data_IF_514564866477
#
_entry.id   IF_514564866477
#
_cell.length_a   1.000
_cell.length_b   1.000
_cell.length_c   1.000
_cell.angle_alpha   90.00
_cell.angle_beta   90.00
_cell.angle_gamma   90.00
#
_symmetry.space_group_name_H-M   'P 1'
#
loop_
_entity.id
_entity.type
_entity.pdbx_description
1 polymer ?
#
# COMPACT_ATOMS: atom_id res chain seq x y z
N UNK A 1 3.73 -12.49 17.19
CA UNK A 1 3.20 -11.12 15.97
C UNK A 1 2.05 -11.53 15.55
N UNK A 2 1.73 -12.64 14.53
CA UNK A 2 -0.02 -12.91 14.18
C UNK A 2 -1.04 -12.21 14.81
N UNK A 3 -1.03 -13.04 16.34
CA UNK A 3 -2.09 -13.15 17.62
C UNK A 3 -2.37 -11.44 17.52
N UNK A 4 -1.04 -10.47 17.80
CA UNK A 4 -1.52 -9.31 18.79
C UNK A 4 -1.54 -8.37 17.12
N UNK A 5 -1.41 -8.66 15.24
CA UNK A 5 -1.98 -7.52 14.54
C UNK A 5 -3.27 -8.51 14.65
N UNK A 6 -4.20 -9.56 14.83
CA UNK A 6 -5.22 -9.91 14.38
C UNK A 6 -6.14 -9.31 15.54
N UNK A 7 -5.34 -9.14 17.19
CA UNK A 7 -6.34 -8.68 18.34
C UNK A 7 -6.48 -7.36 17.62
N UNK A 8 -5.51 -6.10 17.34
CA UNK A 8 -5.46 -5.04 16.78
C UNK A 8 -6.06 -4.58 15.99
N UNK A 9 -6.00 -5.41 15.13
CA UNK A 9 -7.47 -5.06 13.89
C UNK A 9 -8.91 -5.06 14.48
N UNK A 10 -8.93 -6.90 15.13
CA UNK A 10 -10.50 -6.75 16.02
C UNK A 10 -10.68 -5.27 16.46
N UNK A 11 -9.83 -5.12 17.32
CA UNK A 11 -9.74 -4.18 18.24
C UNK A 11 -10.34 -2.64 17.56
N UNK A 12 -9.88 -1.96 16.73
CA UNK A 12 -9.58 -1.33 15.63
C UNK A 12 -11.04 -1.17 15.24
N UNK A 13 -11.48 -2.19 14.58
CA UNK A 13 -12.96 -2.33 14.04
C UNK A 13 -14.63 -2.37 15.57
N UNK A 14 -13.71 -2.86 16.58
CA UNK A 14 -14.70 -3.29 17.44
C UNK A 14 -14.68 -0.74 17.89
N UNK A 15 -14.22 -0.29 18.03
CA UNK A 15 -14.02 0.80 18.19
C UNK A 15 -14.49 1.88 17.13
N UNK A 16 -13.87 1.49 15.80
CA UNK A 16 -14.54 1.99 14.42
C UNK A 16 -15.81 1.49 14.12
N UNK A 17 -17.34 1.90 14.67
CA UNK A 17 -18.58 1.15 13.76
C UNK A 17 -18.15 1.80 11.83
N UNK A 18 -18.41 0.38 11.41
CA UNK A 18 -18.22 0.71 9.64
C UNK A 18 -18.85 1.49 9.14
N UNK A 19 -19.90 2.33 9.75
CA UNK A 19 -20.83 3.68 9.10
C UNK A 19 -19.64 4.76 8.29
N UNK A 20 -18.37 4.55 9.33
CA UNK A 20 -17.96 5.42 9.62
C UNK A 20 -16.35 5.41 8.65
N UNK A 21 -16.20 4.55 8.18
CA UNK A 21 -14.70 3.69 7.44
C UNK A 21 -15.39 3.30 6.37
N UNK A 22 -15.21 3.74 5.57
CA UNK A 22 -15.63 3.26 4.13
C UNK A 22 -14.70 2.05 3.82
N UNK A 23 -15.59 0.99 3.33
CA UNK A 23 -14.36 -0.56 3.16
C UNK A 23 -13.20 0.10 2.33
N UNK A 24 -13.09 0.59 1.53
CA UNK A 24 -12.22 1.23 1.21
C UNK A 24 -10.88 1.80 1.92
N UNK A 25 -11.31 2.57 3.13
CA UNK A 25 -10.09 3.00 3.69
C UNK A 25 -9.26 2.03 4.72
N UNK A 26 -10.20 0.65 4.86
CA UNK A 26 -9.85 -0.12 5.67
C UNK A 26 -9.29 -0.86 4.98
N UNK A 27 -9.44 -1.23 4.25
CA UNK A 27 -8.61 -2.10 2.70
C UNK A 27 -7.53 -1.83 2.31
N UNK A 28 -7.30 -0.11 2.16
CA UNK A 28 -6.17 0.63 1.50
C UNK A 28 -4.97 0.27 3.16
N UNK A 29 -5.65 0.45 4.84
CA UNK A 29 -4.54 0.42 5.37
C UNK A 29 -4.13 -1.03 6.12
N UNK A 30 -5.07 -2.06 5.41
CA UNK A 30 -4.53 -3.47 5.43
C UNK A 30 -3.83 -4.12 3.83
N UNK A 31 -3.83 -3.50 3.14
CA UNK A 31 -3.12 -3.60 2.03
C UNK A 31 -1.08 -3.71 1.69
N UNK A 32 -1.35 -2.13 2.75
CA UNK A 32 0.20 -1.93 2.57
C UNK A 32 0.75 -2.73 3.69
N UNK A 33 0.56 -3.67 4.13
CA UNK A 33 1.01 -4.74 5.39
C UNK A 33 0.96 -5.93 4.71
N UNK A 34 1.92 -6.43 4.40
CA UNK A 34 1.71 -7.77 3.90
C UNK A 34 0.80 -8.96 4.98
N UNK A 35 1.44 -8.85 5.78
CA UNK A 35 0.55 -9.97 6.99
C UNK A 35 -0.49 -9.62 7.70
N UNK A 36 -1.41 -8.45 6.92
CA UNK A 36 -2.33 -7.99 6.91
C UNK A 36 -3.17 -8.50 6.33
N UNK A 37 -2.81 -8.58 4.55
CA UNK A 37 -3.75 -9.42 3.83
C UNK A 37 -4.35 -10.69 4.31
N UNK A 38 -3.22 -11.83 5.08
CA UNK A 38 -3.29 -13.04 5.26
C UNK A 38 -4.15 -13.09 6.12
N UNK A 39 -4.54 -11.98 7.35
CA UNK A 39 -5.23 -11.69 8.56
C UNK A 39 -6.71 -11.17 7.60
N UNK A 40 -7.08 -10.73 6.41
CA UNK A 40 -8.08 -10.13 6.39
C UNK A 40 -9.31 -11.11 5.56
N UNK A 41 -8.45 -11.99 4.94
CA UNK A 41 -9.30 -13.33 5.14
C UNK A 41 -9.80 -14.32 6.26
N UNK A 42 -9.28 -14.13 7.40
CA UNK A 42 -9.76 -14.78 8.69
C UNK A 42 -10.75 -13.46 9.26
N UNK A 43 -10.36 -12.20 8.84
CA UNK A 43 -11.63 -11.36 9.48
C UNK A 43 -12.95 -11.21 9.07
N UNK A 44 -12.81 -10.94 7.80
CA UNK A 44 -13.70 -10.54 6.98
C UNK A 44 -15.15 -11.69 7.06
N UNK A 45 -15.04 -12.62 7.20
CA UNK A 45 -15.61 -13.61 7.38
C UNK A 45 -16.63 -13.42 9.28
N UNK A 46 -15.59 -13.09 10.19
CA UNK A 46 -16.20 -12.91 11.64
C UNK A 46 -16.93 -11.62 11.68
N UNK A 47 -16.35 -10.76 10.79
CA UNK A 47 -16.79 -9.45 10.80
C UNK A 47 -18.42 -9.35 9.68
N UNK A 48 -18.41 -10.35 8.79
CA UNK A 48 -19.90 -10.42 7.68
C UNK A 48 -20.83 -11.34 8.95
N UNK A 49 -20.12 -12.04 9.54
CA UNK A 49 -21.11 -12.96 10.80
C UNK A 49 -21.59 -11.78 11.69
N UNK A 50 -21.26 -10.97 11.74
CA UNK A 50 -21.80 -9.73 12.75
C UNK A 50 -22.73 -8.66 12.13
N UNK A 51 -22.57 -9.14 10.62
CA UNK A 51 -23.61 -8.05 10.23
C UNK A 51 -23.38 -7.19 9.41
N UNK A 52 -21.77 -7.03 8.62
CA UNK A 52 -21.43 -6.46 8.57
C UNK A 52 -21.57 -6.76 6.84
N UNK A 53 -21.62 -5.83 5.67
CA UNK A 53 -21.79 -5.91 4.35
C UNK A 53 -20.19 -5.33 3.86
N UNK A 54 -19.67 -6.59 2.87
CA UNK A 54 -18.61 -5.93 2.07
C UNK A 54 -19.10 -6.61 0.73
N UNK A 55 -18.58 -5.34 -0.17
CA UNK A 55 -19.44 -5.46 -1.64
C UNK A 55 -19.04 -6.73 -2.16
N UNK A 56 -19.70 -7.58 -2.82
CA UNK A 56 -19.57 -8.86 -4.18
C UNK A 56 -18.36 -8.43 -4.73
N UNK A 57 -17.28 -9.20 -4.45
CA UNK A 57 -16.05 -8.73 -5.40
C UNK A 57 -16.18 -9.77 -6.18
N UNK A 58 -16.89 -10.96 -6.44
CA UNK A 58 -16.36 -11.96 -6.91
C UNK A 58 -16.32 -11.94 -8.55
N UNK A 59 -17.29 -11.06 -9.50
CA UNK A 59 -16.90 -10.47 -10.52
C UNK A 59 -15.60 -10.20 -11.07
N UNK A 60 -15.12 -9.63 -10.05
CA UNK A 60 -13.69 -8.80 -10.20
C UNK A 60 -13.18 -9.20 -9.92
N UNK A 61 -12.61 -10.47 -9.03
CA UNK A 61 -11.54 -11.70 -8.29
C UNK A 61 -12.02 -12.27 -10.10
N UNK A 62 -12.69 -12.58 -10.88
CA UNK A 62 -12.87 -13.61 -11.98
C UNK A 62 -12.19 -13.45 -12.63
N UNK A 63 -12.76 -11.86 -13.12
CA UNK A 63 -11.97 -11.09 -14.19
C UNK A 63 -10.20 -11.04 -13.97
N UNK A 64 -9.86 -10.68 -12.96
CA UNK A 64 -8.56 -10.73 -12.39
C UNK A 64 -7.62 -12.67 -13.03
N UNK A 65 -8.27 -13.34 -11.95
CA UNK A 65 -8.36 -14.65 -12.13
C UNK A 65 -7.61 -15.29 -14.05
N UNK A 66 -8.87 -14.65 -14.75
CA UNK A 66 -8.67 -14.90 -16.36
C UNK A 66 -7.57 -14.22 -16.85
N UNK A 67 -7.14 -13.39 -16.55
CA UNK A 67 -6.12 -12.49 -17.30
C UNK A 67 -4.50 -12.75 -17.01
N UNK A 68 -4.12 -12.86 -18.36
CA UNK A 68 -2.63 -14.01 -18.12
C UNK A 68 -1.52 -13.11 -18.89
N UNK A 69 -2.44 -11.50 -19.95
CA UNK A 69 -1.49 -10.55 -20.69
C UNK A 69 -1.24 -9.78 -19.76
N UNK A 70 0.77 -9.94 -19.38
CA UNK A 70 1.17 -8.63 -18.41
C UNK A 70 0.39 -7.25 -18.86
N UNK A 71 0.64 -7.24 -20.50
CA UNK A 71 0.20 -5.72 -20.69
C UNK A 71 -1.13 -5.17 -20.17
N UNK A 72 -1.96 -6.04 -19.98
CA UNK A 72 -3.45 -6.40 -19.70
C UNK A 72 -3.61 -6.23 -17.93
N UNK A 73 -2.94 -7.18 -17.32
CA UNK A 73 -2.61 -6.78 -15.60
C UNK A 73 -2.09 -5.57 -15.60
N UNK A 74 -1.23 -4.97 -16.04
CA UNK A 74 -0.85 -3.85 -16.15
C UNK A 74 -1.49 -2.44 -16.19
N UNK A 75 -2.61 -2.61 -17.16
CA UNK A 75 -4.28 -1.26 -17.18
C UNK A 75 -4.41 -1.99 -15.93
N UNK A 76 -4.30 -2.98 -15.39
CA UNK A 76 -5.83 -3.59 -13.69
C UNK A 76 -5.50 -2.48 -12.92
N UNK A 77 -3.54 -2.40 -13.06
CA UNK A 77 -3.30 -1.40 -11.54
C UNK A 77 -3.62 0.02 -11.96
N UNK A 78 -4.26 0.27 -12.61
CA UNK A 78 -4.42 1.07 -12.91
C UNK A 78 -5.72 2.12 -12.68
N UNK A 79 -6.79 0.39 -12.24
CA UNK A 79 -7.98 0.57 -11.77
C UNK A 79 -8.20 0.67 -10.02
N UNK A 80 -9.25 1.05 -9.96
CA UNK A 80 -10.09 0.89 -8.39
C UNK A 80 -10.47 -0.41 -8.28
N UNK A 81 -9.78 -1.31 -7.99
CA UNK A 81 -9.76 -2.53 -7.71
C UNK A 81 -10.92 -3.34 -6.12
N UNK A 82 -11.46 -4.49 -5.79
CA UNK A 82 -11.98 -4.43 -4.87
C UNK A 82 -10.85 -4.99 -4.06
N UNK A 83 -10.29 -5.16 -2.75
CA UNK A 83 -8.78 -5.52 -2.30
C UNK A 83 -8.66 -7.04 -2.59
N UNK A 84 -9.71 -7.66 -2.63
CA UNK A 84 -9.88 -9.37 -3.14
C UNK A 84 -9.07 -9.23 -4.23
N UNK A 85 -9.93 -8.74 -5.50
CA UNK A 85 -9.49 -8.85 -6.77
C UNK A 85 -7.78 -8.09 -6.88
N UNK A 86 -7.65 -7.24 -6.28
CA UNK A 86 -6.03 -6.47 -6.05
C UNK A 86 -5.41 -7.21 -5.64
N UNK A 87 -5.74 -8.19 -4.36
CA UNK A 87 -4.43 -9.33 -4.06
C UNK A 87 -3.94 -10.42 -5.01
N UNK A 88 -5.07 -10.66 -5.90
CA UNK A 88 -5.08 -11.86 -6.48
C UNK A 88 -3.96 -11.23 -8.13
N UNK A 89 -4.40 -9.58 -8.52
CA UNK A 89 -3.78 -8.93 -9.48
C UNK A 89 -2.32 -9.29 -8.90
N UNK A 90 -2.00 -8.46 -7.10
CA UNK A 90 -0.44 -8.52 -7.29
C UNK A 90 0.47 -9.64 -7.37
N UNK A 91 -0.40 -10.76 -6.65
CA UNK A 91 -0.31 -12.44 -6.55
C UNK A 91 0.35 -12.45 -8.54
N UNK A 92 -0.42 -11.92 -9.46
CA UNK A 92 0.23 -12.17 -10.69
C UNK A 92 1.24 -11.82 -11.25
N UNK A 93 1.73 -10.43 -10.96
CA UNK A 93 2.14 -9.38 -11.15
C UNK A 93 3.22 -9.59 -10.63
N UNK A 94 3.57 -9.92 -9.22
CA UNK A 94 4.85 -10.13 -8.74
C UNK A 94 5.91 -11.03 -9.26
N UNK A 95 5.84 -12.46 -9.82
CA UNK A 95 6.10 -13.39 -10.57
C UNK A 95 6.93 -12.43 -11.82
N UNK A 96 6.61 -11.93 -12.47
CA UNK A 96 6.91 -11.21 -13.96
C UNK A 96 7.64 -10.08 -13.08
N UNK A 97 8.45 -10.17 -12.59
CA UNK A 97 8.95 -8.79 -11.92
C UNK A 97 9.84 -8.11 -13.05
N UNK A 98 10.49 -8.56 -13.87
CA UNK A 98 11.36 -8.13 -15.26
C UNK A 98 10.74 -7.11 -15.75
N UNK A 99 9.56 -7.94 -15.97
CA UNK A 99 8.44 -7.04 -17.10
C UNK A 99 7.67 -5.92 -16.54
N UNK A 100 7.33 -6.22 -15.09
CA UNK A 100 6.60 -5.33 -14.68
C UNK A 100 7.28 -4.14 -13.77
N UNK A 101 7.95 -4.09 -13.20
CA UNK A 101 9.11 -3.44 -12.44
C UNK A 101 9.10 -1.85 -13.28
N UNK A 102 10.15 -2.26 -14.21
CA UNK A 102 10.16 -0.57 -15.08
C UNK A 102 8.94 -0.17 -15.31
N UNK A 103 7.83 -0.86 -15.57
CA UNK A 103 6.41 -0.34 -15.85
C UNK A 103 5.98 0.30 -14.49
N UNK A 104 6.03 -0.13 -13.44
CA UNK A 104 5.56 0.46 -12.27
C UNK A 104 6.22 1.70 -11.59
N UNK A 105 8.11 1.54 -12.26
CA UNK A 105 8.34 3.01 -12.11
C UNK A 105 8.07 4.00 -12.85
N UNK A 106 7.79 3.63 -14.27
CA UNK A 106 7.99 4.38 -14.94
C UNK A 106 5.99 4.74 -14.61
N UNK A 107 5.32 4.69 -13.83
CA UNK A 107 3.65 4.77 -14.10
C UNK A 107 3.78 5.89 -12.82
N UNK A 108 4.93 5.49 -12.11
CA UNK A 108 5.02 6.40 -10.73
C UNK A 108 5.72 7.75 -10.84
N UNK A 109 6.34 7.87 -11.59
CA UNK A 109 7.40 9.10 -12.30
C UNK A 109 6.15 9.91 -13.01
N UNK A 110 5.11 9.80 -13.23
CA UNK A 110 3.88 10.53 -13.99
C UNK A 110 2.56 10.61 -13.77
N UNK A 111 2.02 9.49 -13.57
CA UNK A 111 0.86 9.26 -12.75
C UNK A 111 0.47 10.25 -11.28
N UNK A 112 -0.93 10.54 -11.43
CA UNK A 112 -1.97 11.69 -10.74
C UNK A 112 -3.25 10.89 -10.17
N UNK A 113 -3.02 9.69 -10.55
CA UNK A 113 -4.34 8.82 -10.16
C UNK A 113 -4.01 8.06 -8.85
N UNK A 114 -4.49 8.64 -7.46
CA UNK A 114 -4.95 7.97 -5.91
C UNK A 114 -4.19 6.29 -6.41
N UNK A 115 -5.39 5.67 -7.02
CA UNK A 115 -5.79 4.31 -6.97
C UNK A 115 -4.42 3.65 -8.14
N UNK A 116 -3.84 4.42 -9.15
CA UNK A 116 -2.46 3.85 -9.60
C UNK A 116 -1.37 3.91 -8.70
N UNK A 117 -1.21 4.85 -8.15
CA UNK A 117 0.07 5.58 -6.80
C UNK A 117 -0.10 4.21 -5.77
N UNK A 118 -1.32 3.89 -5.11
CA UNK A 118 -1.78 2.92 -3.97
C UNK A 118 -1.23 1.77 -4.83
N UNK A 119 -1.59 1.44 -5.93
CA UNK A 119 -1.46 -0.27 -6.31
C UNK A 119 -0.12 -0.27 -6.76
N UNK A 120 0.56 0.96 -7.26
CA UNK A 120 2.28 0.84 -7.68
C UNK A 120 3.15 0.50 -6.10
N UNK A 121 2.38 1.21 -5.09
CA UNK A 121 3.66 1.49 -3.60
C UNK A 121 3.13 0.12 -3.14
N UNK A 122 1.92 -0.62 -3.79
CA UNK A 122 1.86 -2.22 -2.79
C UNK A 122 2.59 -3.02 -3.76
N UNK A 123 2.80 -3.06 -5.12
CA UNK A 123 3.68 -3.77 -5.45
C UNK A 123 5.22 -3.68 -5.18
N UNK A 124 6.01 -1.99 -4.76
CA UNK A 124 6.92 -1.74 -4.49
C UNK A 124 7.26 -1.81 -2.96
N UNK A 125 6.32 -2.57 -2.29
CA UNK A 125 6.56 -3.16 -1.03
C UNK A 125 6.60 -4.30 -0.82
N UNK A 126 6.19 -5.43 -1.56
CA UNK A 126 5.80 -6.68 -2.00
C UNK A 126 7.04 -7.46 -3.04
N UNK A 127 7.88 -6.63 -4.39
CA UNK A 127 8.57 -7.10 -5.27
C UNK A 127 9.94 -7.64 -4.49
N UNK A 128 10.62 -8.06 -4.98
CA UNK A 128 11.97 -9.09 -4.59
C UNK A 128 13.15 -8.08 -4.58
N UNK A 129 12.87 -7.02 -5.74
CA UNK A 129 14.17 -6.33 -5.48
C UNK A 129 13.43 -4.85 -4.84
N UNK A 130 15.07 -4.79 -3.85
CA UNK A 130 14.87 -3.50 -3.07
C UNK A 130 14.91 -2.28 -3.94
N UNK A 131 13.67 -1.71 -4.22
CA UNK A 131 14.03 -0.29 -4.61
C UNK A 131 14.29 0.54 -4.24
N UNK A 132 14.54 1.21 -3.07
CA UNK A 132 14.53 1.97 -2.05
C UNK A 132 15.68 3.27 -2.43
N UNK A 133 16.58 2.42 -3.21
CA UNK A 133 17.67 3.49 -3.84
C UNK A 133 17.29 4.06 -5.05
N UNK A 134 16.72 3.19 -5.92
CA UNK A 134 15.86 3.96 -7.15
C UNK A 134 14.52 5.25 -6.63
N UNK A 135 13.97 4.53 -5.55
CA UNK A 135 13.01 5.98 -4.52
C UNK A 135 13.75 6.83 -4.70
N UNK A 136 15.10 6.97 -3.76
CA UNK A 136 16.00 7.76 -3.25
C UNK A 136 15.93 9.08 -4.38
N UNK A 137 16.52 8.57 -5.66
CA UNK A 137 17.55 8.89 -6.90
C UNK A 137 16.15 9.71 -7.30
N UNK A 138 15.54 9.20 -7.63
CA UNK A 138 14.34 9.50 -8.50
C UNK A 138 13.17 10.18 -7.62
N UNK A 139 13.12 10.73 -6.38
CA UNK A 139 12.22 11.21 -5.50
C UNK A 139 11.67 12.77 -6.15
N UNK A 140 12.86 13.36 -6.25
CA UNK A 140 12.54 14.63 -6.54
C UNK A 140 11.76 15.14 -8.23
N UNK A 141 12.02 13.88 -9.42
CA UNK A 141 11.45 13.85 -9.96
C UNK A 141 9.79 13.40 -9.84
N UNK A 142 9.63 12.77 -9.38
CA UNK A 142 7.80 12.81 -9.04
C UNK A 142 7.54 14.56 -8.22
N UNK A 143 6.04 14.01 -9.46
CA UNK A 143 5.58 15.61 -9.62
C UNK A 143 4.39 15.82 -8.12
N UNK A 144 3.62 14.34 -8.13
CA UNK A 144 2.24 14.16 -7.48
C UNK A 144 2.96 14.18 -5.61
N UNK A 145 2.02 15.05 -5.03
CA UNK A 145 2.97 14.73 -3.65
C UNK A 145 2.51 13.28 -2.83
N UNK A 146 1.08 13.29 -3.38
CA UNK A 146 0.78 11.98 -2.97
C UNK A 146 1.98 10.59 -2.82
N UNK A 147 2.02 11.10 -4.45
CA UNK A 147 3.02 9.77 -4.28
C UNK A 147 4.10 9.61 -4.12
N UNK A 148 4.69 10.86 -3.80
CA UNK A 148 5.84 10.64 -2.71
C UNK A 148 5.93 10.96 -1.45
N UNK A 149 4.57 11.21 -0.67
CA UNK A 149 4.50 10.48 0.62
C UNK A 149 3.85 9.17 0.87
N UNK A 150 3.25 8.46 -0.44
CA UNK A 150 3.06 7.21 -0.49
C UNK A 150 4.58 6.21 -0.95
N UNK A 151 5.90 7.02 -1.23
CA UNK A 151 7.01 6.33 -1.53
C UNK A 151 7.84 6.15 -0.51
N UNK A 152 7.31 7.49 0.63
CA UNK A 152 8.22 7.56 1.99
C UNK A 152 7.49 6.04 2.93
N UNK A 153 6.56 5.55 2.88
CA UNK A 153 6.28 4.35 2.85
C UNK A 153 6.87 2.94 2.27
N UNK A 154 6.86 2.84 1.10
CA UNK A 154 7.77 2.10 0.79
C UNK A 154 9.15 1.78 1.73
N UNK A 155 9.69 3.25 1.52
CA UNK A 155 11.00 3.38 2.24
C UNK A 155 10.79 2.83 3.43
N UNK A 156 10.18 2.62 4.52
CA UNK A 156 9.62 2.02 5.95
C UNK A 156 9.41 0.63 5.78
N UNK A 157 8.95 0.22 4.82
CA UNK A 157 8.99 -1.22 4.86
C UNK A 157 10.21 -1.96 4.21
N UNK A 158 11.20 -1.40 3.35
CA UNK A 158 12.17 -1.63 2.50
C UNK A 158 12.85 -0.91 2.79
N UNK A 159 13.75 -0.44 2.83
CA UNK A 159 14.97 0.50 3.23
C UNK A 159 15.50 0.05 4.91
N UNK A 160 16.58 0.67 4.81
CA UNK A 160 17.27 0.07 5.99
C UNK A 160 17.46 1.68 6.90
N UNK A 161 18.07 1.44 8.10
CA UNK A 161 18.43 3.10 9.16
C UNK A 161 18.55 4.03 8.27
N UNK A 162 19.81 3.97 7.67
CA UNK A 162 20.48 4.84 6.51
C UNK A 162 19.15 5.78 5.78
N UNK A 163 17.86 5.61 5.61
CA UNK A 163 16.41 6.01 5.56
C UNK A 163 16.03 7.23 5.86
N UNK A 164 16.33 7.17 7.37
CA UNK A 164 15.60 8.32 8.65
C UNK A 164 16.09 9.27 8.04
N UNK A 165 16.81 9.81 8.04
CA UNK A 165 17.57 11.22 7.69
C UNK A 165 16.98 12.02 6.39
N UNK A 166 16.45 11.25 5.51
CA UNK A 166 15.27 11.46 4.42
C UNK A 166 14.47 11.53 4.57
N UNK A 167 13.72 10.28 5.22
CA UNK A 167 12.32 10.47 5.93
C UNK A 167 12.04 11.88 6.71
N UNK A 168 12.91 12.32 7.81
CA UNK A 168 12.43 13.09 8.53
C UNK A 168 12.37 15.02 7.68
N UNK A 169 13.48 14.74 6.67
CA UNK A 169 13.40 15.92 6.04
C UNK A 169 11.87 15.88 5.07
N UNK A 170 11.51 14.95 4.61
CA UNK A 170 10.15 14.99 4.11
C UNK A 170 9.17 15.01 4.84
N UNK A 171 9.19 14.91 6.36
CA UNK A 171 8.53 15.40 6.90
C UNK A 171 8.51 16.97 7.67
N UNK A 172 9.46 17.47 7.38
CA UNK A 172 9.15 19.16 6.84
C UNK A 172 9.30 19.66 6.03
N UNK A 173 9.54 19.11 4.76
CA UNK A 173 8.98 19.72 3.67
C UNK A 173 7.72 19.06 3.40
N UNK A 174 7.06 18.55 3.93
CA UNK A 174 5.46 18.16 3.92
C UNK A 174 5.18 19.30 4.33
N UNK A 175 5.11 19.24 5.94
CA UNK A 175 4.70 20.18 6.62
C UNK A 175 5.19 21.73 6.47
N UNK A 176 5.55 21.96 5.77
CA UNK A 176 6.06 23.54 5.03
C UNK A 176 5.50 23.54 3.80
N UNK A 177 5.24 22.89 2.95
CA UNK A 177 5.02 22.92 1.53
C UNK A 177 3.37 23.02 1.35
N UNK A 178 2.81 22.18 2.16
CA UNK A 178 1.58 21.71 2.25
C UNK A 178 0.49 21.73 3.63
N UNK A 179 0.98 22.63 4.21
CA UNK A 179 0.57 22.53 5.57
C UNK A 179 -1.07 22.05 5.91
N UNK A 180 -2.30 22.20 4.72
CA UNK A 180 -3.37 21.79 4.89
C UNK A 180 -3.56 20.51 4.51
N UNK A 181 -2.59 20.01 4.22
CA UNK A 181 -2.75 18.30 3.60
C UNK A 181 -2.42 17.54 4.56
N UNK A 182 -2.37 16.13 4.48
CA UNK A 182 -1.89 15.03 5.12
C UNK A 182 -0.72 14.16 4.65
N UNK A 183 0.17 15.14 3.50
CA UNK A 183 1.39 14.22 3.16
C UNK A 183 2.35 13.84 3.83
N UNK A 184 2.27 14.36 4.85
CA UNK A 184 3.64 14.24 6.00
C UNK A 184 3.11 13.02 6.90
N UNK A 185 2.35 12.34 6.74
CA UNK A 185 1.83 10.86 7.23
C UNK A 185 2.78 9.86 6.63
N UNK A 186 2.75 9.77 5.59
CA UNK A 186 3.81 8.40 4.66
C UNK A 186 5.60 8.81 5.39
N UNK A 187 5.67 9.51 5.40
CA UNK A 187 7.39 9.55 6.38
C UNK A 187 7.31 9.45 7.80
N UNK A 188 5.79 9.97 8.74
CA UNK A 188 5.82 9.35 9.63
C UNK A 188 5.93 8.39 9.94
N UNK A 189 4.81 7.27 9.40
CA UNK A 189 4.64 5.88 9.04
C UNK A 189 5.56 5.28 9.10
N UNK A 190 6.40 6.06 7.98
CA UNK A 190 7.65 4.80 7.89
C UNK A 190 8.92 5.07 8.86
N UNK A 191 8.83 6.15 9.32
CA UNK A 191 9.68 6.36 10.54
C UNK A 191 9.09 5.38 11.56
N UNK A 192 8.45 5.06 11.65
CA UNK A 192 7.56 4.50 12.96
C UNK A 192 7.50 2.71 12.44
N UNK A 193 7.61 2.60 10.82
CA UNK A 193 7.83 1.39 10.18
C UNK A 193 9.16 0.87 10.50
N UNK A 194 10.33 1.70 10.29
CA UNK A 194 11.64 1.18 10.55
C UNK A 194 12.31 1.04 12.45
N UNK A 195 11.09 2.08 13.03
CA UNK A 195 10.90 1.45 14.43
C UNK A 195 11.15 0.23 15.12
N UNK A 196 9.36 -0.13 14.07
CA UNK A 196 9.15 -1.37 14.76
C UNK A 196 10.04 -2.77 14.16
N UNK A 197 10.72 -2.36 12.57
CA UNK A 197 11.38 -3.14 12.54
C UNK A 197 13.27 -3.51 12.98
N UNK A 198 13.49 -2.87 12.88
CA UNK A 198 14.53 -2.51 13.46
C UNK A 198 14.92 -2.76 15.47
N UNK A 199 13.87 -2.65 16.12
CA UNK A 199 13.64 -2.43 17.63
C UNK A 199 14.17 -1.59 17.93
N UNK A 200 14.69 -0.34 17.44
CA UNK A 200 15.60 0.66 17.88
C UNK A 200 14.54 1.11 19.29
N UNK A 201 15.08 1.05 20.37
CA UNK A 201 14.06 0.71 22.04
C UNK A 201 14.77 2.53 21.74
#
# INVERSE_FOLDING_TARGET
MPDNLKLLTKDYFNRHPIKDISAARFEYSMLLHPEVMDIADEVIPELQAKGLSFPDDSAAVAAVEKEDETARLLRMLRKTLPPKANRVLLEKVLPREEEVLPEIQRMILKEFSDSTIENCTRYLVRCRTNCSEWIIQNYNSIREPYARSMLCLVLGFRAGLDAIPFLMQQVEVFETCFPSETFDQGPILALSELKVRFRTV
#
